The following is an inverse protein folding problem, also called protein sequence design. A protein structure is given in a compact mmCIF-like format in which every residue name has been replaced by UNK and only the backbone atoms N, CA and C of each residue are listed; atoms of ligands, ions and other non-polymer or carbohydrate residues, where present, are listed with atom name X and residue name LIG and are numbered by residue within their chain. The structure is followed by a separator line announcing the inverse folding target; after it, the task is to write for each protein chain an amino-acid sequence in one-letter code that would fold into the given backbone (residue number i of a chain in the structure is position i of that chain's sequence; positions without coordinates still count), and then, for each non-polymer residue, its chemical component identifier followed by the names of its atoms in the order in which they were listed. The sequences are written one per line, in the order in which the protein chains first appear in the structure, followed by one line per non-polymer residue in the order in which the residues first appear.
data_IF_564747495121
#
_entry.id   IF_564747495121
#
_cell.length_a   1.000
_cell.length_b   1.000
_cell.length_c   1.000
_cell.angle_alpha   90.00
_cell.angle_beta   90.00
_cell.angle_gamma   90.00
#
_symmetry.space_group_name_H-M   'P 1'
#
loop_
_entity.id
_entity.type
_entity.pdbx_description
1 polymer ?
#
# COMPACT_ATOMS: atom_id res chain seq x y z
N UNK A 1 -26.46 50.58 -17.35
CA UNK A 1 -26.82 49.28 -18.30
C UNK A 1 -25.59 47.76 -17.46
N UNK A 2 -24.36 48.16 -17.93
CA UNK A 2 -23.12 47.12 -17.10
C UNK A 2 -23.55 46.24 -16.07
N UNK A 3 -23.98 47.25 -15.12
CA UNK A 3 -24.33 46.65 -13.50
C UNK A 3 -25.10 45.57 -13.10
N UNK A 4 -26.55 45.67 -14.30
CA UNK A 4 -27.47 44.44 -14.59
C UNK A 4 -26.84 43.69 -15.36
N UNK A 5 -26.04 43.52 -16.22
CA UNK A 5 -25.42 42.29 -17.02
C UNK A 5 -24.65 41.83 -16.15
N UNK A 6 -23.69 42.18 -15.56
CA UNK A 6 -22.66 41.37 -14.14
C UNK A 6 -23.67 40.46 -13.36
N UNK A 7 -24.16 41.11 -13.00
CA UNK A 7 -25.41 40.69 -11.76
C UNK A 7 -26.02 39.14 -12.31
N UNK A 8 -26.65 39.28 -13.18
CA UNK A 8 -27.77 38.62 -14.18
C UNK A 8 -26.01 37.53 -14.59
N UNK A 9 -24.96 37.57 -14.69
CA UNK A 9 -23.83 36.53 -15.11
C UNK A 9 -23.37 36.00 -13.94
N UNK A 10 -23.15 37.04 -12.84
CA UNK A 10 -22.82 35.98 -11.56
C UNK A 10 -23.79 35.00 -11.26
N UNK A 11 -25.41 35.60 -10.94
CA UNK A 11 -25.75 34.30 -10.93
C UNK A 11 -26.40 33.03 -11.47
N UNK A 12 -26.36 33.33 -13.17
CA UNK A 12 -26.24 32.18 -13.74
C UNK A 12 -24.71 31.31 -13.54
N UNK A 13 -23.29 31.84 -13.00
CA UNK A 13 -22.21 31.35 -13.20
C UNK A 13 -22.82 30.29 -11.84
N UNK A 14 -23.22 31.19 -10.56
CA UNK A 14 -23.43 30.59 -9.25
C UNK A 14 -24.58 29.58 -9.11
N UNK A 15 -25.60 29.60 -10.21
CA UNK A 15 -26.75 28.30 -10.63
C UNK A 15 -26.15 27.12 -10.97
N UNK A 16 -25.10 27.41 -12.13
CA UNK A 16 -24.72 26.43 -12.98
C UNK A 16 -23.58 25.75 -11.67
N UNK A 17 -23.06 26.48 -11.10
CA UNK A 17 -22.31 25.95 -10.02
C UNK A 17 -22.98 25.12 -9.14
N UNK A 18 -24.01 25.26 -9.30
CA UNK A 18 -24.80 24.71 -7.56
C UNK A 18 -24.89 23.20 -8.37
N UNK A 19 -25.98 23.88 -9.79
CA UNK A 19 -26.14 22.40 -9.77
C UNK A 19 -25.02 21.74 -10.47
N UNK A 20 -23.82 21.38 -10.86
CA UNK A 20 -22.88 21.01 -11.11
C UNK A 20 -22.34 20.09 -9.62
N UNK A 21 -22.40 20.84 -8.78
CA UNK A 21 -22.35 20.27 -7.72
C UNK A 21 -23.27 19.51 -6.91
N UNK A 22 -24.97 19.61 -7.25
CA UNK A 22 -25.82 18.52 -6.56
C UNK A 22 -26.08 17.58 -7.72
N UNK A 23 -25.75 17.78 -9.04
CA UNK A 23 -25.87 16.84 -10.15
C UNK A 23 -24.40 15.48 -9.75
N UNK A 24 -23.18 16.43 -9.27
CA UNK A 24 -22.48 15.58 -9.15
C UNK A 24 -22.60 14.77 -7.41
N UNK A 25 -22.78 15.50 -6.43
CA UNK A 25 -23.53 14.61 -5.30
C UNK A 25 -24.83 13.63 -5.72
N UNK A 26 -25.71 13.54 -6.56
CA UNK A 26 -26.30 12.90 -6.86
C UNK A 26 -25.86 11.77 -7.68
N UNK A 27 -25.16 11.81 -8.38
CA UNK A 27 -24.14 11.15 -9.08
C UNK A 27 -23.22 10.29 -8.49
N UNK A 28 -22.92 10.75 -7.15
CA UNK A 28 -22.16 10.26 -6.32
C UNK A 28 -22.74 9.24 -5.93
N UNK A 29 -23.61 9.48 -5.13
CA UNK A 29 -24.88 9.03 -4.38
C UNK A 29 -25.57 7.90 -5.04
N UNK A 30 -25.71 8.25 -6.05
CA UNK A 30 -26.20 6.07 -7.04
C UNK A 30 -24.72 5.90 -7.16
N UNK A 31 -23.80 5.93 -7.32
CA UNK A 31 -22.55 5.20 -7.50
C UNK A 31 -22.28 4.42 -6.65
N UNK A 32 -22.40 4.84 -5.57
CA UNK A 32 -22.28 4.52 -4.04
C UNK A 32 -23.08 3.22 -3.98
N UNK A 33 -24.27 3.74 -4.33
CA UNK A 33 -25.67 2.99 -3.62
C UNK A 33 -25.32 1.61 -5.02
N UNK A 34 -25.48 1.37 -6.42
CA UNK A 34 -24.44 0.94 -6.62
C UNK A 34 -23.43 0.03 -6.48
N UNK A 35 -22.61 0.55 -5.72
CA UNK A 35 -21.39 -0.10 -5.37
C UNK A 35 -21.27 -1.12 -4.26
N UNK A 36 -22.65 -1.14 -2.95
CA UNK A 36 -23.02 -1.16 -2.52
C UNK A 36 -23.77 -2.52 -2.42
N UNK A 37 -24.62 -2.61 -3.79
CA UNK A 37 -25.78 -3.03 -4.13
C UNK A 37 -24.61 -4.41 -4.88
N UNK A 38 -23.54 -4.42 -6.03
CA UNK A 38 -22.41 -5.33 -6.25
C UNK A 38 -21.65 -5.25 -5.31
N UNK A 39 -21.32 -5.29 -4.14
CA UNK A 39 -20.56 -5.76 -2.88
C UNK A 39 -21.18 -6.62 -2.30
N UNK A 40 -23.00 -5.93 -1.55
CA UNK A 40 -23.91 -7.75 -1.75
C UNK A 40 -23.83 -8.26 -2.39
N UNK A 41 -24.35 -8.21 -3.80
CA UNK A 41 -23.99 -9.48 -3.97
C UNK A 41 -23.00 -9.98 -4.60
N UNK A 42 -21.68 -10.26 -4.64
CA UNK A 42 -20.62 -10.56 -4.92
C UNK A 42 -20.23 -11.12 -3.38
N UNK A 43 -20.89 -10.71 -2.23
CA UNK A 43 -20.37 -11.34 -1.14
C UNK A 43 -21.05 -12.19 -1.02
N UNK A 44 -22.41 -12.41 -1.10
CA UNK A 44 -23.70 -13.32 -1.60
C UNK A 44 -22.66 -14.70 -1.77
N UNK A 45 -22.23 -14.46 -2.90
CA UNK A 45 -22.20 -15.28 -4.13
C UNK A 45 -20.82 -16.29 -3.55
N UNK A 46 -19.90 -15.46 -3.17
CA UNK A 46 -18.74 -15.99 -2.77
C UNK A 46 -18.99 -16.66 -1.29
N UNK A 47 -20.13 -16.63 -0.56
CA UNK A 47 -20.17 -17.32 0.85
C UNK A 47 -20.98 -18.68 0.11
N UNK A 48 -21.17 -18.18 -1.15
CA UNK A 48 -22.23 -19.82 -1.73
C UNK A 48 -21.74 -20.78 -2.59
N UNK A 49 -20.12 -20.12 -2.74
CA UNK A 49 -19.54 -20.61 -3.94
C UNK A 49 -19.94 -21.65 -4.93
N UNK A 50 -20.75 -20.87 -5.93
CA UNK A 50 -21.56 -21.23 -7.05
C UNK A 50 -20.43 -22.55 -7.56
N UNK A 51 -21.50 -23.58 -8.17
CA UNK A 51 -20.93 -25.13 -8.46
C UNK A 51 -20.51 -24.60 -9.81
N UNK A 52 -21.34 -23.89 -10.63
CA UNK A 52 -21.37 -23.19 -11.84
C UNK A 52 -20.72 -21.61 -11.88
N UNK A 53 -19.64 -21.23 -12.74
CA UNK A 53 -18.85 -19.76 -12.44
C UNK A 53 -19.62 -19.01 -13.64
N UNK A 54 -20.00 -20.18 -14.87
CA UNK A 54 -19.94 -19.34 -16.03
C UNK A 54 -21.98 -18.97 -15.97
N UNK A 55 -22.68 -19.81 -15.03
CA UNK A 55 -23.84 -18.76 -14.97
C UNK A 55 -24.14 -17.52 -14.09
N UNK A 56 -23.07 -17.33 -13.55
CA UNK A 56 -22.98 -16.27 -12.84
C UNK A 56 -23.62 -14.76 -13.54
N UNK A 57 -24.67 -14.34 -13.31
CA UNK A 57 -25.14 -13.12 -14.27
C UNK A 57 -25.14 -12.23 -14.03
N UNK A 58 -23.49 -11.39 -12.95
CA UNK A 58 -23.35 -10.10 -12.84
C UNK A 58 -23.20 -9.15 -14.10
N UNK A 59 -24.25 -8.14 -14.38
CA UNK A 59 -23.84 -7.49 -15.37
C UNK A 59 -23.85 -5.68 -15.06
N UNK A 60 -23.21 -5.36 -15.47
CA UNK A 60 -23.15 -3.80 -15.79
C UNK A 60 -23.37 -2.90 -16.74
N UNK A 61 -24.68 -2.52 -17.18
CA UNK A 61 -25.16 -1.63 -18.22
C UNK A 61 -24.48 -0.50 -18.77
N UNK A 62 -24.03 0.16 -17.66
CA UNK A 62 -23.66 1.22 -18.06
C UNK A 62 -21.60 1.47 -17.69
N UNK A 63 -21.10 2.59 -18.17
CA UNK A 63 -20.26 2.88 -17.81
C UNK A 63 -20.01 3.63 -16.02
N UNK A 64 -21.07 3.83 -15.46
CA UNK A 64 -20.72 4.09 -14.53
C UNK A 64 -21.31 3.22 -13.39
N UNK A 65 -21.52 1.93 -13.68
CA UNK A 65 -21.99 0.76 -13.01
C UNK A 65 -21.01 0.33 -13.33
N UNK A 66 -20.36 0.14 -14.03
CA UNK A 66 -18.90 -1.01 -14.18
C UNK A 66 -17.81 -0.47 -13.53
N UNK A 67 -17.77 0.80 -13.25
CA UNK A 67 -17.07 1.33 -12.75
C UNK A 67 -17.39 1.10 -10.69
N UNK A 68 -18.42 1.30 -10.89
CA UNK A 68 -19.09 1.01 -9.06
C UNK A 68 -18.69 -0.23 -9.07
N UNK A 69 -19.27 -1.18 -9.99
CA UNK A 69 -18.44 -3.16 -9.37
C UNK A 69 -16.98 -3.32 -9.52
N UNK A 70 -16.58 -2.08 -10.47
CA UNK A 70 -15.18 -2.41 -9.95
C UNK A 70 -14.38 -1.83 -8.54
N UNK A 71 -14.73 -0.75 -7.87
CA UNK A 71 -14.94 -0.24 -7.02
C UNK A 71 -15.98 -1.61 -5.63
N UNK A 72 -16.52 -2.04 -5.97
CA UNK A 72 -17.13 -3.22 -5.24
C UNK A 72 -15.76 -4.25 -4.88
N UNK A 73 -15.34 -4.83 -6.77
CA UNK A 73 -14.55 -5.84 -6.36
C UNK A 73 -13.00 -5.60 -5.81
N UNK A 74 -12.73 -4.48 -5.92
CA UNK A 74 -11.57 -3.73 -4.89
C UNK A 74 -11.97 -4.11 -3.57
N UNK A 75 -13.08 -3.25 -3.30
CA UNK A 75 -13.46 -3.41 -1.52
C UNK A 75 -13.24 -4.66 -1.43
N UNK A 76 -14.20 -5.79 -2.19
CA UNK A 76 -13.72 -7.22 -1.23
C UNK A 76 -12.15 -7.69 -1.27
N UNK A 77 -11.29 -7.98 -2.61
CA UNK A 77 -10.15 -7.81 -2.37
C UNK A 77 -9.09 -6.98 -1.56
N UNK A 78 -9.78 -5.98 -0.94
CA UNK A 78 -9.00 -5.02 0.02
C UNK A 78 -9.51 -5.38 1.59
N UNK A 79 -10.58 -6.24 2.04
CA UNK A 79 -10.69 -6.77 3.15
C UNK A 79 -11.12 -8.05 3.33
N UNK A 80 -11.24 -8.97 2.46
CA UNK A 80 -11.66 -10.62 2.11
C UNK A 80 -10.26 -11.08 1.86
N UNK A 81 -9.76 -11.84 2.83
CA UNK A 81 -8.40 -13.52 2.78
C UNK A 81 -9.07 -14.34 1.69
N UNK A 82 -8.13 -14.96 0.81
CA UNK A 82 -8.95 -16.52 0.06
C UNK A 82 -9.76 -16.05 -0.63
N UNK A 83 -10.32 -15.01 -1.16
CA UNK A 83 -11.60 -14.83 -2.25
C UNK A 83 -11.51 -15.36 -3.14
N UNK A 84 -12.50 -16.36 -4.02
CA UNK A 84 -12.20 -17.06 -5.29
C UNK A 84 -12.35 -15.91 -6.28
N UNK A 85 -10.69 -16.10 -6.67
CA UNK A 85 -10.45 -15.08 -7.64
C UNK A 85 -11.11 -15.69 -9.21
N UNK A 86 -11.51 -17.03 -9.28
CA UNK A 86 -11.90 -17.70 -10.30
C UNK A 86 -13.27 -16.77 -10.20
N UNK A 87 -13.91 -16.67 -9.63
CA UNK A 87 -15.64 -15.60 -9.75
C UNK A 87 -15.43 -14.11 -10.12
N UNK A 88 -14.35 -13.88 -9.12
CA UNK A 88 -14.42 -12.29 -9.46
C UNK A 88 -13.34 -11.75 -10.65
N UNK A 89 -13.01 -12.92 -11.19
CA UNK A 89 -12.08 -12.82 -12.51
C UNK A 89 -13.64 -12.76 -13.97
N UNK A 90 -14.14 -14.07 -14.24
CA UNK A 90 -15.23 -14.16 -14.46
C UNK A 90 -16.28 -12.91 -14.60
N UNK A 91 -16.62 -12.26 -13.09
CA UNK A 91 -17.51 -11.13 -12.99
C UNK A 91 -17.05 -10.13 -14.11
N UNK A 92 -15.22 -9.71 -13.79
CA UNK A 92 -14.45 -8.52 -14.34
C UNK A 92 -14.08 -8.90 -15.93
N UNK A 93 -14.17 -10.39 -16.31
CA UNK A 93 -14.21 -10.41 -17.71
C UNK A 93 -15.69 -9.87 -18.20
N UNK A 94 -16.71 -10.60 -17.90
CA UNK A 94 -18.03 -10.30 -18.71
C UNK A 94 -18.37 -9.21 -18.45
N UNK A 95 -17.95 -8.04 -17.90
CA UNK A 95 -18.33 -7.01 -17.80
C UNK A 95 -17.30 -5.61 -18.59
N UNK A 96 -15.79 -6.47 -19.13
CA UNK A 96 -14.38 -5.65 -19.75
C UNK A 96 -14.35 -4.79 -18.69
N UNK A 97 -13.71 -4.92 -17.57
CA UNK A 97 -13.76 -4.17 -16.49
C UNK A 97 -12.45 -3.55 -16.96
N UNK A 98 -11.44 -4.39 -16.91
CA UNK A 98 -10.11 -4.15 -17.32
C UNK A 98 -9.62 -3.42 -18.71
N UNK A 99 -10.67 -3.31 -19.94
CA UNK A 99 -10.52 -3.08 -21.10
C UNK A 99 -11.21 -1.29 -20.44
N UNK A 100 -12.58 -1.31 -20.29
CA UNK A 100 -12.55 0.07 -19.49
C UNK A 100 -11.57 0.90 -18.98
N UNK A 101 -10.82 0.38 -17.87
CA UNK A 101 -9.79 1.02 -17.09
C UNK A 101 -8.89 1.14 -17.62
N UNK A 102 -8.06 0.43 -18.74
CA UNK A 102 -6.85 0.94 -19.26
C UNK A 102 -7.21 2.22 -20.47
N UNK A 103 -8.52 1.89 -21.07
CA UNK A 103 -9.04 3.05 -21.83
C UNK A 103 -9.09 4.56 -20.91
N UNK A 104 -9.29 4.29 -19.82
CA UNK A 104 -9.71 5.62 -19.11
C UNK A 104 -8.49 5.82 -18.10
N UNK A 105 -7.85 5.17 -17.78
CA UNK A 105 -6.27 5.65 -17.47
C UNK A 105 -5.44 5.86 -18.45
N UNK A 106 -5.43 5.99 -20.00
CA UNK A 106 -4.61 6.66 -21.01
C UNK A 106 -4.96 7.65 -21.00
N UNK A 107 -6.55 8.72 -20.71
CA UNK A 107 -6.71 9.83 -20.57
C UNK A 107 -6.36 10.46 -19.08
N UNK A 108 -6.78 9.71 -18.19
CA UNK A 108 -6.60 10.16 -16.35
C UNK A 108 -5.11 11.22 -16.63
N UNK A 109 -5.02 11.90 -15.76
CA UNK A 109 -4.27 12.57 -14.91
C UNK A 109 -4.16 12.52 -13.37
N UNK A 110 -2.75 12.40 -12.72
CA UNK A 110 -2.40 12.82 -11.48
C UNK A 110 -3.50 11.85 -10.51
N UNK A 111 -4.00 12.20 -9.72
CA UNK A 111 -5.08 11.40 -8.56
C UNK A 111 -5.50 10.54 -9.20
N UNK A 112 -6.69 11.17 -10.36
CA UNK A 112 -7.43 10.41 -10.96
C UNK A 112 -6.80 9.25 -11.68
N UNK A 113 -5.82 9.48 -12.29
CA UNK A 113 -4.72 8.24 -12.60
C UNK A 113 -4.76 7.23 -11.75
N UNK A 114 -3.77 7.62 -10.49
CA UNK A 114 -3.08 6.75 -9.79
C UNK A 114 -4.29 5.84 -8.96
N UNK A 115 -5.31 6.47 -8.82
CA UNK A 115 -7.11 5.61 -8.28
C UNK A 115 -7.28 4.77 -8.94
N UNK A 116 -7.24 4.64 -10.65
CA UNK A 116 -7.68 3.83 -11.40
C UNK A 116 -6.53 2.91 -11.67
N UNK A 117 -5.88 2.97 -11.65
CA UNK A 117 -4.14 2.21 -11.84
C UNK A 117 -4.33 1.38 -9.93
N UNK A 118 -4.61 2.10 -9.07
CA UNK A 118 -4.48 0.89 -7.56
C UNK A 118 -6.15 0.05 -8.01
N UNK A 119 -7.57 0.58 -8.50
CA UNK A 119 -8.67 -0.42 -9.01
C UNK A 119 -8.35 -1.27 -9.85
N UNK A 120 -6.52 -1.16 -11.10
CA UNK A 120 -6.57 -2.35 -11.60
C UNK A 120 -5.43 -3.43 -10.90
N UNK A 121 -5.26 -2.72 -9.95
CA UNK A 121 -4.26 -3.99 -8.80
C UNK A 121 -5.15 -4.87 -8.06
N UNK A 122 -6.57 -4.95 -8.12
CA UNK A 122 -7.46 -5.82 -7.41
C UNK A 122 -8.23 -6.50 -8.49
N UNK A 123 -8.18 -6.03 -9.63
CA UNK A 123 -8.78 -6.75 -10.87
C UNK A 123 -8.25 -8.12 -11.24
N UNK A 124 -8.14 -9.37 -11.12
CA UNK A 124 -7.77 -10.17 -11.80
C UNK A 124 -7.40 -10.10 -13.24
N UNK A 125 -5.99 -10.01 -13.88
CA UNK A 125 -5.47 -9.05 -15.07
C UNK A 125 -5.59 -10.62 -16.31
N UNK A 126 -6.31 -9.55 -17.34
CA UNK A 126 -5.84 -10.71 -18.70
C UNK A 126 -4.30 -10.61 -18.90
N UNK A 127 -3.85 -11.15 -20.02
CA UNK A 127 -2.59 -11.73 -20.50
C UNK A 127 -1.53 -10.76 -20.54
N UNK A 128 -2.33 -9.84 -21.34
CA UNK A 128 -2.05 -8.54 -22.31
C UNK A 128 -1.93 -7.14 -21.45
N UNK A 129 -2.38 -6.93 -19.79
CA UNK A 129 -1.98 -5.83 -19.09
C UNK A 129 -0.83 -5.35 -18.86
N UNK A 130 -0.01 -5.34 -19.05
CA UNK A 130 0.98 -5.36 -18.21
C UNK A 130 2.49 -4.49 -19.23
N UNK A 131 2.12 -4.82 -20.67
CA UNK A 131 3.00 -3.62 -21.37
C UNK A 131 2.56 -2.47 -21.43
N UNK A 132 0.71 -2.32 -21.22
CA UNK A 132 0.19 -1.39 -20.81
C UNK A 132 0.81 -0.04 -20.10
N UNK A 133 0.89 -0.79 -18.81
CA UNK A 133 1.24 -0.57 -16.89
C UNK A 133 2.54 -0.30 -17.43
N UNK A 134 3.51 -0.57 -17.85
CA UNK A 134 4.76 -0.32 -17.93
C UNK A 134 5.58 1.15 -18.28
N UNK A 135 4.49 2.03 -18.81
CA UNK A 135 4.70 3.54 -19.30
C UNK A 135 4.20 3.77 -18.36
N UNK A 136 4.03 3.75 -16.75
CA UNK A 136 3.63 4.49 -15.55
C UNK A 136 4.51 4.11 -14.41
N UNK A 137 5.40 3.08 -15.03
CA UNK A 137 6.25 2.69 -14.04
C UNK A 137 7.60 3.78 -13.38
N UNK A 138 7.90 4.56 -14.12
CA UNK A 138 8.71 5.66 -13.80
C UNK A 138 7.93 7.39 -13.96
N UNK A 139 6.83 7.03 -13.86
CA UNK A 139 6.13 8.28 -13.63
C UNK A 139 6.91 9.31 -12.67
N UNK A 140 6.79 10.86 -12.76
CA UNK A 140 7.28 11.88 -11.85
C UNK A 140 6.21 11.62 -10.54
N UNK A 141 4.64 11.57 -10.84
CA UNK A 141 3.97 11.23 -9.69
C UNK A 141 4.36 10.17 -9.04
N UNK A 142 4.84 10.39 -7.73
CA UNK A 142 4.88 9.15 -6.84
C UNK A 142 3.52 8.09 -6.88
N UNK A 143 2.11 8.54 -6.72
CA UNK A 143 0.96 8.02 -6.44
C UNK A 143 0.76 6.98 -8.13
N UNK A 144 0.94 7.95 -8.99
CA UNK A 144 0.66 7.14 -9.75
C UNK A 144 1.64 6.01 -10.43
N UNK A 145 2.80 6.55 -9.75
CA UNK A 145 4.65 5.32 -10.32
C UNK A 145 3.82 3.61 -9.11
N UNK A 146 4.08 4.04 -7.93
CA UNK A 146 3.09 2.74 -7.22
C UNK A 146 1.98 2.20 -7.38
N UNK A 147 1.43 3.09 -7.97
CA UNK A 147 -0.11 2.27 -8.12
C UNK A 147 0.24 1.66 -9.66
N UNK A 148 0.83 1.92 -10.53
CA UNK A 148 1.27 1.10 -11.03
C UNK A 148 2.01 0.10 -11.30
N UNK A 149 2.98 -0.02 -10.26
CA UNK A 149 3.70 -0.96 -9.76
C UNK A 149 2.83 -1.99 -9.39
N UNK A 150 2.05 -1.78 -8.04
CA UNK A 150 0.45 -3.08 -7.62
C UNK A 150 -0.08 -3.18 -8.95
N UNK A 151 -0.08 -2.67 -9.76
CA UNK A 151 -0.80 -3.46 -10.93
C UNK A 151 -0.61 -4.47 -11.65
N UNK A 152 0.66 -3.90 -11.69
CA UNK A 152 1.59 -4.80 -12.90
C UNK A 152 2.17 -5.98 -11.69
N UNK A 153 2.34 -6.00 -10.13
CA UNK A 153 2.84 -7.26 -9.80
C UNK A 153 1.00 -7.97 -10.06
N UNK A 154 -0.06 -7.55 -9.15
CA UNK A 154 -0.83 -8.19 -9.45
C UNK A 154 -1.29 -9.01 -10.72
N UNK A 155 -0.70 -8.66 -12.35
CA UNK A 155 -1.17 -9.19 -13.02
C UNK A 155 0.20 -10.01 -13.30
N UNK A 156 1.13 -9.59 -12.78
CA UNK A 156 2.39 -10.96 -13.35
C UNK A 156 3.09 -11.05 -12.07
N UNK A 157 2.76 -11.92 -10.89
CA UNK A 157 3.03 -12.15 -9.60
C UNK A 157 4.24 -13.16 -9.59
N UNK A 158 4.58 -13.64 -10.90
CA UNK A 158 5.81 -14.49 -11.02
C UNK A 158 7.06 -14.11 -11.52
N UNK A 159 6.53 -12.85 -11.50
CA UNK A 159 7.62 -11.53 -12.44
C UNK A 159 7.82 -10.11 -11.13
N UNK A 160 7.81 -10.90 -9.93
CA UNK A 160 7.34 -9.57 -8.64
C UNK A 160 8.66 -9.13 -8.58
N UNK A 161 9.89 -10.17 -8.56
CA UNK A 161 11.27 -10.09 -7.77
C UNK A 161 11.88 -8.98 -9.32
N UNK A 162 11.95 -9.80 -10.40
CA UNK A 162 12.04 -8.80 -11.55
C UNK A 162 11.84 -7.68 -11.47
N UNK A 163 10.52 -7.26 -11.73
CA UNK A 163 10.01 -6.10 -11.75
C UNK A 163 10.10 -4.72 -10.78
N UNK A 164 10.40 -5.68 -9.22
CA UNK A 164 10.89 -4.56 -8.67
C UNK A 164 12.57 -4.69 -7.99
N UNK A 165 13.27 -5.01 -8.73
CA UNK A 165 14.46 -5.40 -8.87
C UNK A 165 15.36 -4.28 -10.09
N UNK A 166 14.31 -4.13 -10.92
CA UNK A 166 13.96 -3.20 -11.99
C UNK A 166 14.09 -1.78 -12.15
N UNK A 167 13.88 -1.51 -10.35
CA UNK A 167 12.78 0.09 -10.54
C UNK A 167 13.98 0.81 -10.45
N UNK A 168 14.42 2.03 -11.08
CA UNK A 168 15.29 3.27 -10.89
C UNK A 168 15.34 4.25 -10.15
N UNK A 169 14.29 4.08 -8.84
CA UNK A 169 13.79 4.75 -7.82
C UNK A 169 13.65 3.97 -6.50
N UNK A 170 14.05 4.17 -5.10
CA UNK A 170 13.91 3.73 -3.91
C UNK A 170 12.92 3.64 -3.59
N UNK A 171 11.98 2.61 -2.92
CA UNK A 171 10.52 2.35 -2.75
C UNK A 171 10.78 3.15 -1.32
N UNK A 172 9.94 3.36 -1.06
CA UNK A 172 9.57 4.44 0.63
C UNK A 172 8.98 3.48 1.40
N UNK A 173 8.96 3.80 2.96
CA UNK A 173 8.27 2.51 3.23
C UNK A 173 6.58 2.63 3.51
N UNK A 174 6.24 3.54 2.79
CA UNK A 174 4.68 3.77 2.36
C UNK A 174 4.34 2.93 1.34
N UNK A 175 5.32 2.85 0.32
CA UNK A 175 4.83 2.11 -0.84
C UNK A 175 5.56 0.61 -0.52
N UNK A 176 6.25 0.40 0.48
CA UNK A 176 6.50 -0.94 1.00
C UNK A 176 5.31 -1.54 1.56
N UNK A 177 4.45 -0.82 2.35
CA UNK A 177 3.20 -1.17 3.24
C UNK A 177 2.09 -1.54 2.07
N UNK A 178 2.53 -0.75 1.16
CA UNK A 178 1.04 -1.25 -0.07
C UNK A 178 1.40 -2.29 -0.84
N UNK A 179 2.30 -2.44 -1.12
CA UNK A 179 3.19 -3.94 -1.67
C UNK A 179 2.78 -5.37 -0.91
N UNK A 180 3.16 -5.04 1.09
CA UNK A 180 2.74 -5.74 1.62
C UNK A 180 1.05 -5.89 1.37
N UNK A 181 0.46 -5.08 1.04
CA UNK A 181 -0.84 -5.44 1.25
C UNK A 181 -1.45 -6.65 0.38
N UNK A 182 -0.19 -6.37 -1.37
CA UNK A 182 -0.68 -7.81 -1.87
C UNK A 182 -0.42 -9.06 -1.31
N UNK A 183 0.92 -8.66 -0.70
CA UNK A 183 1.39 -10.41 -0.16
C UNK A 183 0.36 -10.84 1.09
N UNK A 184 -0.33 -10.23 1.91
CA UNK A 184 -1.02 -10.20 2.85
C UNK A 184 -2.34 -10.88 1.97
N UNK A 185 -2.88 -10.34 0.67
CA UNK A 185 -3.67 -11.05 0.32
C UNK A 185 -3.29 -12.43 -0.60
N UNK A 186 -2.30 -13.12 -0.44
CA UNK A 186 -1.84 -14.27 -0.89
C UNK A 186 -2.08 -13.92 -2.72
N UNK A 187 -1.88 -12.69 -3.40
CA UNK A 187 -1.29 -12.35 -4.26
C UNK A 187 0.24 -12.29 -4.94
N UNK A 188 1.01 -12.49 -4.30
CA UNK A 188 2.78 -12.91 -4.66
C UNK A 188 3.09 -13.71 -3.77
N UNK A 189 3.81 -14.57 -4.85
CA UNK A 189 4.39 -15.51 -4.09
C UNK A 189 5.82 -15.63 -4.06
N UNK A 190 5.88 -14.40 -2.87
CA UNK A 190 7.50 -14.27 -2.80
C UNK A 190 8.07 -14.53 -1.25
N UNK A 191 8.58 -15.18 -1.07
CA UNK A 191 9.53 -15.55 0.27
C UNK A 191 10.68 -14.75 0.44
N UNK A 192 10.77 -14.44 2.18
CA UNK A 192 11.60 -13.38 2.86
C UNK A 192 13.27 -13.44 2.60
N UNK A 193 13.67 -14.55 2.04
CA UNK A 193 14.84 -15.03 2.51
C UNK A 193 15.85 -14.85 1.04
N UNK A 194 15.35 -15.09 -0.01
CA UNK A 194 15.88 -14.60 -0.88
C UNK A 194 16.09 -12.98 -1.06
N UNK A 195 14.70 -12.45 -0.44
CA UNK A 195 15.18 -11.00 -0.93
C UNK A 195 16.02 -10.31 0.37
N UNK A 196 16.37 -10.90 1.54
CA UNK A 196 17.74 -10.43 1.95
C UNK A 196 18.70 -11.33 1.76
N UNK A 197 18.60 -11.90 0.95
CA UNK A 197 20.32 -12.55 0.27
C UNK A 197 20.37 -12.10 -0.99
N UNK A 198 19.69 -10.74 -1.26
CA UNK A 198 20.13 -10.33 -3.24
C UNK A 198 20.55 -8.74 -2.25
N UNK A 199 21.50 -8.48 -3.39
CA UNK A 199 22.39 -7.51 -3.32
C UNK A 199 21.47 -5.95 -3.57
N UNK A 200 20.78 -5.94 -4.29
CA UNK A 200 19.62 -4.70 -4.75
C UNK A 200 18.74 -4.66 -3.58
N UNK A 201 18.74 -3.09 -3.66
CA UNK A 201 18.52 -2.39 -2.29
C UNK A 201 17.09 -2.25 -1.94
N UNK A 202 15.55 -2.12 -2.95
CA UNK A 202 14.65 -2.45 -2.95
C UNK A 202 14.34 -3.67 -2.63
N UNK A 203 14.69 -5.13 -3.31
CA UNK A 203 14.05 -6.18 -2.27
C UNK A 203 14.75 -6.64 -0.85
N UNK A 204 16.08 -6.20 -0.94
CA UNK A 204 16.27 -6.17 0.84
C UNK A 204 15.80 -5.35 1.36
N UNK A 205 15.17 -4.29 1.27
CA UNK A 205 14.04 -3.06 2.18
C UNK A 205 12.53 -4.41 2.16
N UNK A 206 12.01 -4.88 0.51
CA UNK A 206 11.15 -5.64 0.81
C UNK A 206 11.01 -6.62 1.94
N UNK A 207 12.44 -7.15 1.70
CA UNK A 207 12.18 -8.54 2.81
C UNK A 207 12.21 -8.20 4.12
N UNK A 208 12.90 -7.18 4.55
CA UNK A 208 13.15 -6.59 6.46
C UNK A 208 11.48 -5.93 6.28
N UNK A 209 10.85 -5.57 5.67
CA UNK A 209 9.28 -4.89 5.58
C UNK A 209 8.72 -6.25 5.76
N UNK A 210 8.98 -7.37 4.61
CA UNK A 210 7.93 -8.40 5.24
C UNK A 210 8.06 -8.91 6.56
N UNK A 211 9.01 -9.28 7.05
CA UNK A 211 9.74 -9.88 7.90
C UNK A 211 9.26 -9.06 9.75
N UNK A 212 9.58 -8.09 9.58
CA UNK A 212 8.77 -6.88 10.47
C UNK A 212 6.76 -7.06 10.34
N UNK A 213 6.69 -7.18 9.39
CA UNK A 213 4.82 -6.99 8.99
C UNK A 213 4.30 -8.39 9.29
N UNK A 214 5.00 -9.66 9.30
CA UNK A 214 4.84 -10.84 9.76
C UNK A 214 5.35 -11.76 10.87
N UNK A 215 6.20 -11.00 12.05
CA UNK A 215 6.93 -10.92 12.68
C UNK A 215 8.03 -12.24 12.97
N UNK A 216 8.44 -12.55 11.85
CA UNK A 216 9.66 -13.73 11.08
C UNK A 216 10.78 -13.39 12.04
N UNK A 217 10.83 -14.36 13.37
CA UNK A 217 11.84 -14.50 14.21
C UNK A 217 13.20 -14.90 13.89
N UNK A 218 13.06 -16.16 13.02
CA UNK A 218 14.16 -16.70 12.23
C UNK A 218 14.93 -16.20 11.35
N UNK A 219 14.56 -14.91 10.94
CA UNK A 219 15.42 -13.58 9.88
C UNK A 219 16.64 -13.05 10.86
N UNK A 220 16.56 -12.85 12.08
CA UNK A 220 17.54 -12.24 12.98
C UNK A 220 18.49 -12.45 12.63
N UNK A 221 19.08 -13.89 12.63
CA UNK A 221 20.55 -14.02 11.96
C UNK A 221 21.04 -13.21 11.06
N UNK A 222 20.32 -13.17 9.84
CA UNK A 222 20.13 -12.45 8.35
C UNK A 222 20.39 -11.11 8.66
N UNK A 223 19.57 -10.48 9.67
CA UNK A 223 19.16 -8.63 9.66
C UNK A 223 21.25 -8.66 10.28
N UNK A 224 21.43 -9.34 11.67
CA UNK A 224 22.66 -9.61 12.24
C UNK A 224 23.54 -9.07 10.94
N UNK A 225 23.68 -9.89 9.91
CA UNK A 225 24.75 -10.26 8.72
C UNK A 225 24.54 -8.93 7.94
N UNK A 226 23.15 -8.28 7.57
CA UNK A 226 22.95 -7.06 6.82
C UNK A 226 23.77 -5.78 7.35
N UNK A 227 22.99 -5.98 9.07
CA UNK A 227 23.77 -4.34 9.76
C UNK A 227 25.16 -4.66 9.99
N UNK A 228 26.06 -5.98 9.92
CA UNK A 228 27.43 -5.95 9.92
C UNK A 228 27.92 -5.59 8.81
N UNK A 229 27.67 -5.85 7.89
CA UNK A 229 28.29 -5.94 6.38
C UNK A 229 27.96 -4.92 5.36
N UNK A 230 26.81 -4.49 5.58
CA UNK A 230 26.09 -3.59 4.24
C UNK A 230 26.89 -2.20 4.77
N UNK A 231 27.12 -1.78 3.40
CA UNK A 231 27.65 -0.57 3.48
C UNK A 231 27.06 0.83 3.36
N UNK A 232 25.54 0.91 2.41
CA UNK A 232 24.14 1.28 2.44
C UNK A 232 23.60 2.13 4.38
N UNK A 233 23.65 2.94 4.50
CA UNK A 233 23.02 3.22 5.82
C UNK A 233 21.81 3.28 6.03
N UNK A 234 21.01 3.72 4.98
CA UNK A 234 19.75 3.49 4.94
C UNK A 234 18.69 1.82 5.15
N UNK A 235 19.58 1.08 4.42
CA UNK A 235 19.60 -0.34 4.76
C UNK A 235 19.61 -0.71 5.90
N UNK A 236 21.30 -0.47 6.50
CA UNK A 236 21.35 -0.90 8.08
C UNK A 236 20.52 -0.06 8.86
N UNK A 237 19.94 0.79 8.86
CA UNK A 237 18.89 1.50 9.73
C UNK A 237 17.56 0.71 9.55
N UNK A 238 17.18 0.53 8.51
CA UNK A 238 15.85 -0.47 8.46
C UNK A 238 16.25 -2.31 9.09
N UNK A 239 17.53 -2.55 8.70
CA UNK A 239 17.37 -3.66 9.74
C UNK A 239 17.47 -3.75 10.95
N UNK A 240 18.14 -2.49 11.43
CA UNK A 240 17.92 -2.13 12.85
C UNK A 240 16.29 -1.75 13.39
N UNK A 241 15.72 -0.97 12.81
CA UNK A 241 14.44 -0.99 12.79
C UNK A 241 13.65 -2.23 13.01
N UNK A 242 13.89 -2.88 11.81
CA UNK A 242 13.26 -4.62 11.62
C UNK A 242 13.69 -5.37 12.87
N UNK A 243 15.30 -5.43 13.14
CA UNK A 243 15.46 -5.88 14.22
C UNK A 243 14.72 -5.69 15.70
N UNK A 244 14.56 -4.83 15.85
CA UNK A 244 13.75 -4.06 17.00
C UNK A 244 12.48 -4.10 17.03
N UNK A 245 11.56 -4.45 16.06
CA UNK A 245 10.23 -4.61 16.11
C UNK A 245 10.08 -6.47 16.10
N UNK A 246 11.32 -7.02 16.40
CA UNK A 246 11.10 -8.68 16.82
C UNK A 246 11.56 -8.40 17.90
N UNK A 247 11.73 -7.38 18.57
CA UNK A 247 11.87 -7.36 20.11
C UNK A 247 13.28 -8.36 20.40
N UNK A 248 14.12 -7.77 19.59
CA UNK A 248 15.51 -8.27 19.56
C UNK A 248 16.69 -7.19 20.37
N UNK A 249 17.46 -7.82 21.11
CA UNK A 249 18.11 -6.92 21.89
C UNK A 249 19.41 -6.52 20.79
N UNK A 250 19.94 -4.76 21.14
CA UNK A 250 20.60 -4.09 20.23
C UNK A 250 21.83 -3.55 20.60
N UNK A 251 22.04 -4.62 22.06
CA UNK A 251 23.32 -4.16 22.58
C UNK A 251 24.74 -4.82 22.07
N UNK A 252 24.53 -5.59 21.23
CA UNK A 252 26.02 -6.27 19.83
C UNK A 252 26.37 -5.08 19.98
N UNK A 253 27.97 -5.47 19.92
CA UNK A 253 28.56 -4.48 19.68
C UNK A 253 29.42 -3.60 18.47
N UNK A 254 28.91 -4.30 17.58
CA UNK A 254 28.46 -3.92 16.07
C UNK A 254 27.66 -3.22 15.61
N UNK A 255 26.30 -3.44 16.48
CA UNK A 255 25.16 -2.62 16.30
C UNK A 255 25.13 -1.58 16.84
N UNK A 256 26.17 -1.07 18.01
CA UNK A 256 26.15 0.20 18.83
C UNK A 256 27.10 1.30 18.17
N UNK A 257 28.34 0.67 17.55
CA UNK A 257 29.17 1.31 16.32
C UNK A 257 27.78 1.69 15.40
N UNK A 258 27.68 1.30 14.46
CA UNK A 258 26.34 1.58 13.71
C UNK A 258 25.32 2.60 14.22
N UNK A 259 24.73 2.12 14.96
CA UNK A 259 24.18 3.54 15.94
C UNK A 259 25.01 4.75 16.54
N UNK A 260 25.76 4.53 17.08
CA UNK A 260 26.98 5.50 16.92
C UNK A 260 27.50 6.48 15.82
N UNK A 261 27.74 5.84 14.43
CA UNK A 261 27.60 6.66 13.36
C UNK A 261 26.27 7.28 12.75
N UNK A 262 24.73 7.11 13.21
CA UNK A 262 23.41 7.36 12.82
C UNK A 262 23.32 8.91 13.34
N UNK A 263 22.93 9.61 12.40
CA UNK A 263 22.37 10.96 12.62
C UNK A 263 21.66 10.89 13.49
N UNK A 264 21.65 12.39 14.27
CA UNK A 264 21.10 12.36 16.10
C UNK A 264 19.11 12.43 15.58
N UNK A 265 19.07 13.01 14.56
CA UNK A 265 17.89 13.06 13.87
C UNK A 265 17.37 11.58 13.90
N UNK A 266 18.06 10.52 13.24
CA UNK A 266 17.33 9.61 13.08
C UNK A 266 17.66 8.34 14.59
N UNK A 267 18.47 8.77 15.91
CA UNK A 267 18.55 7.97 16.44
C UNK A 267 17.32 8.69 17.17
N UNK A 268 16.90 9.83 17.57
CA UNK A 268 15.85 10.37 18.24
C UNK A 268 14.61 9.42 17.86
N UNK A 269 14.59 9.61 16.29
CA UNK A 269 13.47 8.71 15.58
C UNK A 269 13.43 7.07 16.31
N UNK A 270 14.92 6.87 16.44
CA UNK A 270 14.45 4.86 16.94
C UNK A 270 14.21 5.48 18.18
N UNK A 271 14.82 6.24 18.83
CA UNK A 271 14.20 6.54 20.46
C UNK A 271 12.58 6.26 20.89
N UNK A 272 11.90 7.10 19.91
CA UNK A 272 10.49 6.72 19.74
C UNK A 272 10.08 5.58 19.17
N UNK A 273 10.68 4.91 18.51
CA UNK A 273 10.49 3.55 17.99
C UNK A 273 10.59 2.34 19.02
N UNK A 274 11.22 2.24 19.60
CA UNK A 274 11.59 1.18 20.76
C UNK A 274 10.89 1.45 21.98
N UNK A 275 10.41 3.35 22.47
CA UNK A 275 9.89 3.51 23.23
C UNK A 275 8.07 2.73 23.15
N UNK A 276 7.60 2.96 21.77
CA UNK A 276 6.38 2.55 20.95
C UNK A 276 6.73 0.98 21.22
N UNK A 277 7.37 0.08 20.68
CA UNK A 277 8.49 -1.39 21.06
C UNK A 277 7.76 -2.00 22.30
N UNK A 278 8.09 -1.02 23.06
CA UNK A 278 8.16 -1.20 24.69
C UNK A 278 9.72 -1.68 25.50
N UNK A 279 10.61 -1.60 24.77
CA UNK A 279 11.90 -1.71 25.16
C UNK A 279 11.77 -0.95 26.87
N UNK A 280 12.57 -1.39 27.27
CA UNK A 280 12.85 -1.27 28.97
C UNK A 280 13.69 0.36 28.59
N UNK A 281 13.71 0.78 29.71
CA UNK A 281 14.50 1.71 30.10
C UNK A 281 16.13 1.82 30.20
N UNK A 282 16.00 0.33 31.24
CA UNK A 282 17.89 0.36 31.04
C UNK A 282 18.26 -0.21 30.13
N UNK A 283 17.75 -1.09 28.62
CA UNK A 283 17.88 -1.49 27.67
C UNK A 283 18.25 -0.12 26.67
N UNK A 284 17.10 1.14 26.77
CA UNK A 284 17.66 2.16 25.73
C UNK A 284 18.77 2.99 26.55
N UNK A 285 19.40 3.08 27.62
CA UNK A 285 19.88 3.92 28.26
C UNK A 285 21.62 3.10 28.22
N UNK A 286 21.38 1.46 27.77
CA UNK A 286 22.59 0.75 27.21
C UNK A 286 23.29 1.10 25.89
N UNK A 287 22.31 1.69 25.31
CA UNK A 287 22.45 2.20 23.59
C UNK A 287 22.69 3.31 23.33
N UNK A 288 22.08 4.65 24.27
CA UNK A 288 21.77 6.01 24.12
C UNK A 288 22.68 6.59 24.79
N UNK A 289 22.87 8.05 24.66
CA UNK A 289 23.30 9.39 25.30
C UNK A 289 22.43 9.65 26.55
N UNK A 290 23.02 10.30 27.48
CA UNK A 290 22.05 10.49 28.26
C UNK A 290 21.58 11.70 28.30
N UNK A 291 20.86 12.92 27.46
CA UNK A 291 20.57 13.55 26.61
C UNK A 291 19.01 12.74 25.88
N UNK A 292 19.77 11.42 25.12
CA UNK A 292 18.51 10.67 24.03
C UNK A 292 17.80 9.55 25.41
N UNK A 293 18.44 9.78 25.98
CA UNK A 293 17.73 8.21 27.57
C UNK A 293 16.69 9.26 28.02
N UNK A 294 16.97 10.27 28.85
CA UNK A 294 16.13 11.38 29.23
C UNK A 294 14.70 11.32 28.32
N UNK A 295 15.22 11.59 26.86
CA UNK A 295 14.12 12.02 25.98
C UNK A 295 13.05 10.78 25.78
N UNK A 296 13.71 9.27 25.84
CA UNK A 296 13.16 8.38 25.64
C UNK A 296 12.54 7.93 27.27
N UNK A 297 12.91 8.35 28.21
CA UNK A 297 12.04 8.38 29.91
C UNK A 297 10.42 8.97 29.46
N UNK A 298 10.90 10.51 29.36
CA UNK A 298 9.84 11.43 29.20
C UNK A 298 8.56 10.46 28.15
N UNK A 299 8.61 9.92 26.99
CA UNK A 299 8.16 8.85 25.73
C UNK A 299 7.36 8.16 26.76
N UNK A 300 8.20 6.78 27.19
CA UNK A 300 8.12 5.73 28.02
C UNK A 300 6.75 5.87 29.10
N UNK A 301 7.50 7.33 29.74
CA UNK A 301 6.62 7.36 31.07
C UNK A 301 4.84 8.29 30.15
N UNK A 302 5.01 9.04 29.02
CA UNK A 302 3.85 9.42 28.31
C UNK A 302 2.76 8.24 27.59
N UNK A 303 3.56 7.36 27.19
CA UNK A 303 2.71 6.06 26.60
C UNK A 303 2.15 5.04 27.57
N UNK A 304 2.86 4.97 28.94
CA UNK A 304 2.43 4.21 30.42
C UNK A 304 1.02 5.11 31.11
N UNK A 305 1.59 6.20 31.21
CA UNK A 305 0.16 7.17 31.50
C UNK A 305 -1.48 6.87 30.88
N UNK A 306 -1.17 6.61 29.25
CA UNK A 306 -2.26 6.81 28.62
C UNK A 306 -3.43 4.84 28.79
N UNK A 307 -2.65 4.12 29.26
CA UNK A 307 -2.49 3.16 29.06
C UNK A 307 -3.42 2.89 30.83
N UNK A 308 -2.38 3.13 31.52
CA UNK A 308 -3.84 3.56 33.11
C UNK A 308 -4.53 4.76 32.91
N UNK A 309 -5.16 4.94 32.08
CA UNK A 309 -6.60 5.98 31.79
C UNK A 309 -7.70 5.33 30.82
N UNK A 310 -7.02 4.06 29.98
CA UNK A 310 -7.98 2.89 28.96
C UNK A 310 -8.59 2.25 30.10
#
# INVERSE_FOLDING_TARGET
MNSVITIYCLTLCTLSIALLRLSRRRRSSGREIARMQYSRQLTALLLQEPDDIEKVAIRAHNARERMALTEAIYTIMSHSYGCDIQLLRHVAECNRLQQMLCRRTRWARGARRARLLMLQSAIPAAENATEELRRYLNSRDSDVRISALLATLAATPTMAIRTISALEYELSPFDLARIISLLRRGLLPIAYEPLLADGNNNLQMLGMAIVRSFGIEIAEKRLHQIITSERNPAIVSQAIYTLSSLGRPLGHTRIRERLAAMPSSERKALCRHLSVEGYSLGAVRGIFTEQESDYAEVLINSYKRALARS
#
